data_IF_469147634429
#
_entry.id   IF_469147634429
#
_cell.length_a   1.000
_cell.length_b   1.000
_cell.length_c   1.000
_cell.angle_alpha   90.00
_cell.angle_beta   90.00
_cell.angle_gamma   90.00
#
_symmetry.space_group_name_H-M   'P 1'
#
loop_
_entity.id
_entity.type
_entity.pdbx_description
1 polymer ?
#
# COMPACT_ATOMS: atom_id res chain seq x y z
N UNK A 1 2.46 9.62 2.95
CA UNK A 1 2.58 8.29 1.70
C UNK A 1 0.58 7.93 2.04
N UNK A 2 0.20 8.51 2.80
CA UNK A 2 -1.20 7.94 3.18
C UNK A 2 -1.54 6.45 3.51
N UNK A 3 -2.35 5.87 3.48
CA UNK A 3 -2.98 4.97 4.22
C UNK A 3 -3.33 4.21 3.02
N UNK A 4 -2.31 2.77 2.97
CA UNK A 4 -3.01 1.82 1.75
C UNK A 4 -3.95 0.96 2.22
N UNK A 5 -4.69 1.43 0.92
CA UNK A 5 -6.31 0.19 0.78
C UNK A 5 -6.11 -0.83 0.26
N UNK A 6 -5.82 -0.94 -0.87
CA UNK A 6 -5.64 -2.04 -1.63
C UNK A 6 -4.77 -2.18 -2.96
N UNK A 7 -3.99 -2.74 -3.33
CA UNK A 7 -2.74 -2.79 -4.50
C UNK A 7 -3.48 -3.18 -5.46
N UNK A 8 -3.74 -2.24 -6.59
CA UNK A 8 -4.59 -2.64 -8.03
C UNK A 8 -4.15 -3.00 -9.02
N UNK A 9 -3.02 -2.43 -9.16
CA UNK A 9 -2.13 -2.85 -10.52
C UNK A 9 -0.83 -3.43 -10.02
N UNK A 10 -0.07 -4.76 -10.93
CA UNK A 10 1.21 -4.46 -10.72
C UNK A 10 1.63 -4.74 -12.19
N UNK A 11 2.71 -3.17 -12.35
CA UNK A 11 3.17 -2.75 -13.52
C UNK A 11 4.22 -2.77 -13.78
N UNK A 12 5.20 -3.83 -12.94
CA UNK A 12 6.59 -4.61 -13.61
C UNK A 12 7.07 -5.34 -12.31
N UNK A 13 7.54 -6.84 -12.59
CA UNK A 13 8.15 -7.81 -11.91
C UNK A 13 9.39 -7.74 -12.44
N UNK A 14 10.59 -7.37 -12.20
CA UNK A 14 12.23 -7.66 -12.38
C UNK A 14 12.32 -8.43 -12.61
N UNK A 15 13.91 -8.98 -12.55
CA UNK A 15 14.21 -9.94 -12.71
C UNK A 15 14.79 -10.95 -11.17
N UNK A 16 14.51 -11.63 -10.82
CA UNK A 16 14.45 -12.21 -9.23
C UNK A 16 15.58 -12.61 -8.87
N UNK A 17 16.14 -12.90 -7.65
CA UNK A 17 17.56 -12.82 -7.32
C UNK A 17 17.52 -14.18 -5.88
N UNK A 18 17.53 -14.92 -5.86
CA UNK A 18 17.40 -16.45 -5.43
C UNK A 18 18.51 -15.90 -3.49
N UNK A 19 18.17 -16.31 -2.94
CA UNK A 19 18.43 -15.62 -1.47
C UNK A 19 19.53 -16.89 -1.03
N UNK A 20 20.75 -16.69 -0.93
CA UNK A 20 21.62 -17.56 -0.66
C UNK A 20 21.37 -18.00 1.11
N UNK A 21 21.47 -19.66 1.21
CA UNK A 21 20.94 -20.06 2.10
C UNK A 21 19.63 -20.15 2.51
N UNK A 22 18.85 -20.01 1.20
CA UNK A 22 17.40 -20.05 2.11
C UNK A 22 16.78 -20.80 0.11
N UNK A 23 15.52 -21.54 0.10
CA UNK A 23 15.42 -22.15 -1.12
C UNK A 23 14.45 -20.92 -1.98
N UNK A 24 14.28 -19.33 -1.28
CA UNK A 24 13.04 -18.80 -1.96
C UNK A 24 14.47 -17.24 -3.22
N UNK A 25 13.27 -17.08 -3.78
CA UNK A 25 13.59 -16.24 -4.72
C UNK A 25 12.89 -14.52 -4.16
N UNK A 26 13.95 -13.68 -4.70
CA UNK A 26 13.30 -12.41 -3.97
C UNK A 26 13.47 -11.16 -5.81
N UNK A 27 11.99 -11.34 -5.75
CA UNK A 27 11.85 -9.97 -7.11
C UNK A 27 11.85 -8.43 -6.77
N UNK A 28 12.17 -7.58 -7.41
CA UNK A 28 11.79 -6.49 -7.47
C UNK A 28 10.48 -6.15 -8.25
N UNK A 29 9.43 -5.47 -7.51
CA UNK A 29 8.17 -5.36 -7.90
C UNK A 29 7.90 -3.84 -7.90
N UNK A 30 7.29 -3.39 -9.37
CA UNK A 30 6.55 -1.49 -9.22
C UNK A 30 4.98 -2.12 -9.12
N UNK A 31 4.21 -1.75 -8.51
CA UNK A 31 2.65 -1.74 -8.62
C UNK A 31 2.30 -0.60 -7.59
N UNK A 32 1.05 -0.12 -8.23
CA UNK A 32 0.13 1.27 -7.66
C UNK A 32 -0.62 0.18 -6.32
N UNK A 33 -1.39 1.22 -5.98
CA UNK A 33 -1.72 1.18 -4.94
C UNK A 33 -3.04 2.21 -4.85
N UNK A 34 -4.18 1.78 -3.95
CA UNK A 34 -5.43 2.90 -3.74
C UNK A 34 -4.56 3.02 -2.26
N UNK A 35 -4.67 4.57 -2.11
CA UNK A 35 -3.97 5.43 -0.53
C UNK A 35 -5.07 6.18 -0.28
N UNK A 36 -5.56 6.04 1.08
CA UNK A 36 -6.35 7.30 1.72
C UNK A 36 -5.60 8.25 1.86
N UNK A 37 -5.45 8.97 1.75
CA UNK A 37 -4.35 10.33 1.99
C UNK A 37 -5.06 11.77 1.91
N UNK A 38 -5.28 12.24 3.52
CA UNK A 38 -6.26 13.16 2.93
C UNK A 38 -5.08 14.73 3.30
N UNK A 39 -5.89 15.65 2.58
CA UNK A 39 -4.83 16.92 2.06
C UNK A 39 -4.82 17.97 3.52
N UNK A 40 -4.45 18.76 3.42
CA UNK A 40 -5.00 20.22 4.03
C UNK A 40 -5.85 20.58 3.95
N UNK A 41 -6.86 21.43 4.60
CA UNK A 41 -7.73 21.82 4.08
C UNK A 41 -9.33 21.29 2.98
N UNK A 42 -8.89 19.94 3.09
CA UNK A 42 -9.85 19.17 2.81
C UNK A 42 -11.19 18.91 3.27
N UNK A 43 -12.15 18.65 2.85
CA UNK A 43 -13.37 18.68 4.01
C UNK A 43 -13.94 17.26 3.29
N UNK A 44 -14.30 16.47 4.38
CA UNK A 44 -14.66 14.70 4.76
C UNK A 44 -16.28 14.76 5.35
N UNK A 45 -16.74 13.87 4.95
CA UNK A 45 -17.60 13.51 5.69
C UNK A 45 -17.41 12.29 6.16
N UNK A 46 -18.01 12.09 7.35
CA UNK A 46 -17.32 10.90 8.36
C UNK A 46 -18.62 10.58 8.70
N UNK A 47 -18.55 9.29 9.42
CA UNK A 47 -19.81 8.75 10.57
C UNK A 47 -19.04 8.30 12.22
N UNK A 48 -19.52 8.72 12.89
CA UNK A 48 -19.30 8.72 14.54
C UNK A 48 -19.43 7.25 14.94
N UNK A 49 -17.87 6.57 15.43
CA UNK A 49 -18.71 5.43 15.84
C UNK A 49 -18.82 5.03 16.98
N UNK A 50 -17.93 5.93 17.85
CA UNK A 50 -17.87 6.05 19.32
C UNK A 50 -17.55 7.74 20.06
N UNK A 51 -18.37 7.32 21.02
CA UNK A 51 -18.05 8.69 21.52
C UNK A 51 -17.80 8.31 23.19
N UNK A 52 -16.65 9.17 23.22
CA UNK A 52 -16.17 8.88 24.84
C UNK A 52 -16.52 10.31 25.86
N UNK A 53 -16.86 9.69 27.32
CA UNK A 53 -17.35 10.53 28.04
C UNK A 53 -16.21 11.87 28.79
#
# INVERSE_FOLDING_TARGET
YGFVVAVTTIDNIGAGIIQPGQGFVVYPVKYKAVVFRPFKGEVLDAVVTQVNK
#
